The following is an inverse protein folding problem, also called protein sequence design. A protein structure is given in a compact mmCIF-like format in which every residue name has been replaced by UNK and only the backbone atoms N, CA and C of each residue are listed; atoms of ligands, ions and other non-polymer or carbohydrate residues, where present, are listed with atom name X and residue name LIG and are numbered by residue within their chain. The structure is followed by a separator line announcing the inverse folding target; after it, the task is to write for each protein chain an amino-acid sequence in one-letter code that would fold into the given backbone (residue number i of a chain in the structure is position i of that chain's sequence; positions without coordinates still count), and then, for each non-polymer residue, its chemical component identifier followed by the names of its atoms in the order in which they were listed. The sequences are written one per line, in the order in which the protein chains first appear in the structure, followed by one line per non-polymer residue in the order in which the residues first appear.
data_IF_306144757694
#
_entry.id   IF_306144757694
#
_cell.length_a   1.000
_cell.length_b   1.000
_cell.length_c   1.000
_cell.angle_alpha   90.00
_cell.angle_beta   90.00
_cell.angle_gamma   90.00
#
_symmetry.space_group_name_H-M   'P 1'
#
loop_
_entity.id
_entity.type
_entity.pdbx_description
1 polymer ?
#
# COMPACT_ATOMS: atom_id res chain seq x y z
N UNK A 1 -28.22 51.08 -36.33
CA UNK A 1 -28.72 50.90 -35.08
C UNK A 1 -28.40 49.48 -34.53
N UNK A 2 -27.63 49.09 -33.33
CA UNK A 2 -27.70 48.06 -32.23
C UNK A 2 -27.78 47.02 -33.23
N UNK A 3 -25.66 46.39 -32.95
CA UNK A 3 -25.20 45.14 -33.06
C UNK A 3 -25.50 44.58 -31.89
N UNK A 4 -26.32 43.11 -32.01
CA UNK A 4 -26.62 42.63 -30.52
C UNK A 4 -25.47 41.86 -30.31
N UNK A 5 -24.67 41.68 -29.82
CA UNK A 5 -23.21 41.35 -29.02
C UNK A 5 -24.36 40.22 -28.20
N UNK A 6 -24.08 38.36 -28.53
CA UNK A 6 -24.23 37.48 -27.67
C UNK A 6 -23.40 37.48 -26.63
N UNK A 7 -23.40 37.60 -25.60
CA UNK A 7 -22.66 37.62 -24.35
C UNK A 7 -22.30 36.22 -24.61
N UNK A 8 -20.63 35.72 -24.56
CA UNK A 8 -20.48 34.35 -24.49
C UNK A 8 -20.74 33.87 -23.03
N UNK A 9 -22.21 33.02 -23.14
CA UNK A 9 -21.61 32.01 -22.23
C UNK A 9 -20.76 31.17 -21.92
N UNK A 10 -19.34 31.34 -21.20
CA UNK A 10 -18.95 30.17 -20.89
C UNK A 10 -19.35 29.99 -20.33
N UNK A 11 -20.17 28.49 -20.80
CA UNK A 11 -20.10 27.14 -19.88
C UNK A 11 -19.08 26.91 -18.99
N UNK A 12 -19.02 27.44 -17.49
CA UNK A 12 -18.55 26.74 -16.43
C UNK A 12 -18.81 25.66 -15.73
N UNK A 13 -18.89 24.92 -16.62
CA UNK A 13 -18.89 23.32 -16.54
C UNK A 13 -18.45 22.63 -14.67
N UNK A 14 -18.80 23.95 -13.58
CA UNK A 14 -18.42 23.53 -12.34
C UNK A 14 -19.94 22.05 -11.72
N UNK A 15 -19.61 21.10 -12.96
CA UNK A 15 -20.46 19.98 -11.89
C UNK A 15 -20.41 20.12 -10.87
N UNK A 16 -21.61 19.96 -10.18
CA UNK A 16 -21.47 19.98 -8.65
C UNK A 16 -20.91 18.81 -7.88
N UNK A 17 -20.09 18.51 -7.68
CA UNK A 17 -19.37 17.17 -7.29
C UNK A 17 -20.37 16.28 -6.34
N UNK A 18 -20.74 15.71 -6.86
CA UNK A 18 -22.01 14.36 -5.99
C UNK A 18 -21.66 14.17 -4.89
N UNK A 19 -22.75 14.79 -4.01
CA UNK A 19 -21.87 14.70 -2.57
C UNK A 19 -22.62 13.24 -1.97
N UNK A 20 -21.80 11.80 -1.88
CA UNK A 20 -21.90 10.42 -1.37
C UNK A 20 -22.66 10.42 -0.36
N UNK A 21 -23.98 9.41 0.24
CA UNK A 21 -24.33 9.80 1.78
C UNK A 21 -24.31 8.69 2.33
N UNK A 22 -23.29 7.42 1.76
CA UNK A 22 -22.82 6.15 1.99
C UNK A 22 -21.21 5.51 1.46
N UNK A 23 -20.38 5.09 2.47
CA UNK A 23 -19.79 4.41 1.78
C UNK A 23 -19.13 3.59 0.56
N UNK A 24 -20.28 2.90 0.79
CA UNK A 24 -20.11 2.33 -0.92
C UNK A 24 -20.53 2.83 -1.70
N UNK A 25 -21.34 3.77 -1.56
CA UNK A 25 -21.18 5.11 -2.96
C UNK A 25 -20.39 5.87 -3.43
N UNK A 26 -19.42 6.44 -2.05
CA UNK A 26 -18.30 6.97 -2.21
C UNK A 26 -17.18 6.33 -3.02
N UNK A 27 -16.97 4.80 -2.25
CA UNK A 27 -16.18 3.71 -3.05
C UNK A 27 -16.47 3.67 -4.47
N UNK A 28 -17.54 3.77 -4.87
CA UNK A 28 -17.73 3.71 -6.33
C UNK A 28 -17.59 5.10 -6.82
N UNK A 29 -18.12 6.12 -6.72
CA UNK A 29 -17.45 7.27 -7.27
C UNK A 29 -16.12 7.13 -7.45
N UNK A 30 -15.01 7.29 -6.24
CA UNK A 30 -13.93 6.93 -6.44
C UNK A 30 -13.12 5.61 -7.35
N UNK A 31 -13.74 4.52 -7.73
CA UNK A 31 -13.88 3.40 -8.33
C UNK A 31 -13.46 4.07 -9.91
N UNK A 32 -15.07 4.62 -9.94
CA UNK A 32 -14.87 5.35 -11.61
C UNK A 32 -13.93 6.30 -12.12
N UNK A 33 -12.83 6.81 -11.31
CA UNK A 33 -12.04 8.13 -12.08
C UNK A 33 -10.42 6.76 -12.35
N UNK A 34 -9.74 7.22 -13.18
CA UNK A 34 -8.94 6.84 -13.57
C UNK A 34 -7.60 6.25 -12.80
N UNK A 35 -7.47 7.42 -11.81
CA UNK A 35 -6.18 7.29 -10.88
C UNK A 35 -6.66 7.33 -9.60
N UNK A 36 -5.70 6.46 -9.11
CA UNK A 36 -6.56 6.49 -7.04
C UNK A 36 -4.89 6.28 -6.50
N UNK A 37 -5.15 6.88 -4.97
CA UNK A 37 -3.84 6.72 -4.23
C UNK A 37 -4.73 6.62 -3.23
N UNK A 38 -3.82 5.60 -1.91
CA UNK A 38 -4.04 5.86 -0.86
C UNK A 38 -2.77 6.45 0.34
N UNK A 39 -3.38 6.82 1.66
CA UNK A 39 -2.31 6.88 2.68
C UNK A 39 -2.54 5.75 3.47
N UNK A 40 -1.60 4.87 3.72
CA UNK A 40 -0.99 3.33 4.42
C UNK A 40 -0.19 4.03 5.55
N UNK A 41 -0.53 3.65 6.74
CA UNK A 41 0.30 3.46 7.73
C UNK A 41 1.40 1.74 7.75
N UNK A 42 2.73 1.78 7.53
CA UNK A 42 3.80 1.12 7.55
C UNK A 42 4.87 1.36 8.30
N UNK A 43 5.10 0.09 9.03
CA UNK A 43 6.12 0.36 10.08
C UNK A 43 6.29 1.60 11.08
N UNK A 44 4.80 2.04 11.38
CA UNK A 44 4.45 2.96 12.39
C UNK A 44 4.34 4.70 11.93
N UNK A 45 4.58 4.33 10.19
CA UNK A 45 4.62 5.47 10.01
C UNK A 45 3.64 5.75 8.35
N UNK A 46 3.20 7.07 8.24
CA UNK A 46 1.77 6.87 7.10
C UNK A 46 3.19 7.47 6.05
N UNK A 47 2.30 6.87 4.57
CA UNK A 47 3.13 7.50 3.23
C UNK A 47 1.74 7.26 2.64
N UNK A 48 2.09 8.07 1.68
CA UNK A 48 1.12 8.40 0.59
C UNK A 48 1.87 7.82 -0.79
N UNK A 49 0.73 6.73 -1.19
CA UNK A 49 1.23 5.86 -1.69
C UNK A 49 0.26 5.99 -2.72
N UNK A 50 0.85 5.30 -4.53
CA UNK A 50 -0.15 5.37 -5.81
C UNK A 50 0.56 3.54 -6.10
N UNK A 51 -0.39 3.25 -7.30
CA UNK A 51 -0.41 1.85 -7.62
C UNK A 51 1.45 1.98 -8.41
N UNK A 52 2.04 0.64 -8.27
CA UNK A 52 3.51 1.10 -8.70
C UNK A 52 4.23 2.01 -8.30
N UNK A 53 4.20 2.52 -7.17
CA UNK A 53 4.94 2.86 -6.55
C UNK A 53 6.32 2.11 -6.02
N UNK A 54 7.54 2.25 -5.39
CA UNK A 54 8.68 1.63 -4.77
C UNK A 54 8.57 2.69 -3.32
N UNK A 55 8.32 1.95 -2.15
CA UNK A 55 8.89 2.01 -0.58
C UNK A 55 9.53 1.52 -0.26
N UNK A 56 10.64 2.95 0.48
CA UNK A 56 11.59 2.19 1.14
C UNK A 56 11.46 2.13 2.69
N UNK A 57 10.82 1.30 3.29
CA UNK A 57 10.57 1.22 4.90
C UNK A 57 11.73 0.76 5.94
N UNK A 58 11.86 0.99 7.24
CA UNK A 58 12.80 0.27 8.15
C UNK A 58 12.53 -1.16 7.92
N UNK A 59 13.84 -1.64 8.39
CA UNK A 59 13.84 -3.30 8.07
C UNK A 59 12.84 -4.35 8.75
N UNK A 60 11.91 -4.59 8.03
CA UNK A 60 11.11 -5.85 8.38
C UNK A 60 11.96 -7.11 8.33
N UNK A 61 11.58 -7.73 9.68
CA UNK A 61 12.98 -8.86 10.27
C UNK A 61 11.64 -10.12 9.79
N UNK A 62 10.85 -10.05 9.88
CA UNK A 62 9.83 -11.41 9.31
C UNK A 62 9.71 -11.68 7.91
N UNK A 63 9.98 -10.78 7.16
CA UNK A 63 9.72 -10.86 5.73
C UNK A 63 10.82 -11.58 4.83
N UNK A 64 10.70 -12.34 3.62
CA UNK A 64 11.76 -12.59 2.40
C UNK A 64 11.39 -11.58 1.15
N UNK A 65 12.70 -12.12 0.68
CA UNK A 65 12.32 -10.85 -0.56
C UNK A 65 11.40 -11.66 -1.64
N UNK A 66 10.58 -11.77 -2.12
CA UNK A 66 9.62 -11.78 -3.06
C UNK A 66 8.08 -12.14 -2.29
N UNK A 67 8.03 -12.08 -1.00
CA UNK A 67 6.76 -12.03 -0.15
C UNK A 67 5.79 -11.22 -0.84
N UNK A 68 4.27 -11.52 -0.31
CA UNK A 68 3.55 -10.82 -0.84
C UNK A 68 2.67 -10.12 0.80
N UNK A 69 2.47 -8.97 0.96
CA UNK A 69 2.15 -8.33 1.90
C UNK A 69 0.83 -7.79 1.90
N UNK A 70 -0.15 -7.75 2.59
CA UNK A 70 -1.32 -6.99 2.89
C UNK A 70 -1.11 -5.64 3.50
N UNK A 71 -1.43 -4.67 3.17
CA UNK A 71 -1.21 -3.23 3.70
C UNK A 71 -2.51 -3.08 4.75
N UNK A 72 -2.14 -3.67 6.01
CA UNK A 72 -3.40 -3.60 7.27
C UNK A 72 -3.67 -1.96 7.70
N UNK A 73 -3.57 -1.10 7.53
CA UNK A 73 -3.22 -0.02 8.32
C UNK A 73 -3.61 0.94 7.17
N UNK A 74 -4.93 1.06 6.23
CA UNK A 74 -5.42 2.02 5.36
C UNK A 74 -6.16 3.22 6.30
N UNK A 75 -5.58 4.58 5.86
CA UNK A 75 -6.41 5.25 6.83
C UNK A 75 -6.99 6.52 5.31
N UNK A 76 -6.58 6.72 4.07
CA UNK A 76 -7.77 7.44 3.07
C UNK A 76 -7.50 6.71 1.75
N UNK A 77 -8.23 7.02 1.44
CA UNK A 77 -8.57 5.76 -0.11
C UNK A 77 -8.74 7.33 -0.83
N UNK A 78 -8.28 7.56 -1.88
CA UNK A 78 -8.96 9.06 -2.60
C UNK A 78 -8.32 8.93 -4.38
N UNK A 79 -9.23 9.50 -5.19
CA UNK A 79 -9.23 9.94 -6.49
C UNK A 79 -8.59 11.63 -6.65
N UNK A 80 -9.12 12.17 -7.89
CA UNK A 80 -8.57 13.36 -8.24
C UNK A 80 -9.88 13.86 -7.70
N UNK A 81 -11.25 13.78 -7.29
CA UNK A 81 -12.34 14.73 -6.86
C UNK A 81 -12.90 13.85 -5.84
N UNK A 82 -12.48 13.06 -5.40
CA UNK A 82 -13.17 12.30 -3.93
C UNK A 82 -12.13 11.63 -3.56
N UNK A 83 -12.31 11.86 -1.94
CA UNK A 83 -11.80 11.09 -0.84
C UNK A 83 -12.53 10.58 0.40
N UNK A 84 -12.45 9.09 0.63
CA UNK A 84 -12.72 8.27 1.59
C UNK A 84 -11.50 8.58 2.77
N UNK A 85 -11.93 9.24 3.83
CA UNK A 85 -10.92 9.10 5.16
C UNK A 85 -11.80 8.04 6.36
N UNK A 86 -11.03 6.98 6.57
CA UNK A 86 -10.80 6.43 7.79
C UNK A 86 -11.23 7.40 8.77
N UNK A 87 -11.63 6.36 10.23
CA UNK A 87 -12.12 7.03 11.67
C UNK A 87 -11.83 5.90 12.61
N UNK A 88 -10.71 5.41 12.34
CA UNK A 88 -9.47 6.25 12.71
C UNK A 88 -8.72 5.39 11.24
N UNK A 89 -9.09 3.70 10.91
CA UNK A 89 -8.86 3.26 9.92
C UNK A 89 -10.12 2.49 8.90
N UNK A 90 -9.91 2.60 7.67
CA UNK A 90 -10.72 2.24 6.63
C UNK A 90 -10.88 0.65 6.80
N UNK A 91 -11.85 -0.29 7.05
CA UNK A 91 -11.97 -1.18 6.98
C UNK A 91 -11.35 -1.66 5.76
N UNK A 92 -10.43 -3.56 5.98
CA UNK A 92 -9.77 -3.67 4.49
C UNK A 92 -10.75 -4.72 4.04
N UNK A 93 -12.48 -4.97 4.37
CA UNK A 93 -13.39 -5.37 3.35
C UNK A 93 -13.55 -4.72 2.24
N UNK A 94 -13.24 -3.39 2.88
CA UNK A 94 -13.41 -2.19 1.48
C UNK A 94 -12.20 -1.92 0.56
N UNK A 95 -11.10 -1.93 1.03
CA UNK A 95 -10.16 -1.22 0.04
C UNK A 95 -8.82 -2.40 0.65
N UNK A 96 -8.55 -3.17 -0.53
CA UNK A 96 -7.30 -4.03 -0.14
C UNK A 96 -6.04 -3.69 -0.81
N UNK A 97 -4.72 -3.22 -0.23
CA UNK A 97 -3.63 -2.95 -0.87
C UNK A 97 -2.52 -3.90 -0.75
N UNK A 98 -1.84 -4.87 -1.76
CA UNK A 98 -0.87 -5.62 -1.79
C UNK A 98 0.70 -5.11 -1.85
N UNK A 99 1.59 -5.73 -1.24
CA UNK A 99 2.86 -5.15 -2.01
C UNK A 99 4.20 -5.97 -1.53
N UNK A 100 4.77 -6.39 -2.52
CA UNK A 100 5.66 -7.32 -2.54
C UNK A 100 7.16 -6.86 -2.26
N UNK A 101 7.78 -7.52 -1.66
CA UNK A 101 8.98 -7.03 -1.55
C UNK A 101 9.90 -7.40 -2.57
N UNK A 102 10.69 -6.46 -2.45
CA UNK A 102 11.79 -6.58 -3.72
C UNK A 102 13.05 -6.55 -3.48
N UNK A 103 13.59 -6.16 -2.40
CA UNK A 103 14.95 -6.23 -1.76
C UNK A 103 14.83 -6.29 -0.21
N UNK A 104 16.09 -6.05 -0.16
CA UNK A 104 16.84 -5.52 1.65
C UNK A 104 18.16 -5.11 0.94
N UNK A 105 17.67 -3.90 1.37
CA UNK A 105 18.81 -3.16 0.99
C UNK A 105 19.48 -1.90 1.95
N UNK A 106 20.44 -1.77 1.99
CA UNK A 106 21.34 -0.94 3.22
C UNK A 106 21.82 0.74 2.52
N UNK A 107 21.08 1.80 3.68
CA UNK A 107 21.59 2.98 3.55
C UNK A 107 22.62 3.51 2.88
N UNK A 108 23.26 4.58 2.80
CA UNK A 108 24.43 5.29 2.74
C UNK A 108 24.70 5.15 4.64
N UNK A 109 26.35 5.09 4.27
CA UNK A 109 26.80 5.17 5.51
C UNK A 109 26.49 6.66 6.22
N UNK A 110 25.99 6.75 7.72
CA UNK A 110 25.84 7.81 8.36
C UNK A 110 26.85 7.84 9.88
N UNK A 111 27.97 8.96 9.61
CA UNK A 111 28.63 8.91 10.06
C UNK A 111 28.43 10.15 11.02
N UNK A 112 28.07 9.91 12.84
CA UNK A 112 27.81 10.62 13.77
C UNK A 112 29.40 10.84 14.48
N UNK A 113 29.64 12.25 14.16
CA UNK A 113 31.30 12.88 15.07
C UNK A 113 30.70 12.99 17.02
N UNK A 114 31.22 12.48 17.73
CA UNK A 114 30.93 12.69 18.96
C UNK A 114 32.19 13.15 19.47
N UNK A 115 32.28 14.51 19.88
CA UNK A 115 33.25 15.37 20.03
C UNK A 115 32.89 15.88 21.36
N UNK A 116 34.34 16.17 22.58
CA UNK A 116 34.37 16.92 23.38
C UNK A 116 35.42 17.94 23.34
N UNK A 117 35.13 19.23 23.32
CA UNK A 117 36.00 20.76 23.54
C UNK A 117 37.18 20.07 24.22
N UNK A 118 38.43 20.63 23.91
CA UNK A 118 39.40 20.96 25.07
C UNK A 118 39.77 19.79 25.87
N UNK A 119 39.08 18.32 25.49
CA UNK A 119 39.61 17.34 26.04
C UNK A 119 40.11 15.93 25.38
N UNK A 120 40.28 16.53 23.85
CA UNK A 120 41.18 15.56 22.85
C UNK A 120 40.05 14.81 22.29
N UNK A 121 39.02 14.14 23.21
CA UNK A 121 37.61 13.57 22.58
C UNK A 121 37.02 13.42 21.42
N UNK A 122 37.24 12.97 20.33
CA UNK A 122 36.78 12.63 18.96
C UNK A 122 36.78 11.02 19.16
N UNK A 123 35.15 10.98 18.24
CA UNK A 123 34.44 9.96 18.00
C UNK A 123 33.74 9.42 16.37
N UNK A 124 34.27 8.84 15.95
CA UNK A 124 33.61 8.82 14.79
C UNK A 124 32.55 7.62 14.86
N UNK A 125 31.35 7.61 15.16
CA UNK A 125 30.64 6.44 15.31
C UNK A 125 29.78 6.21 13.40
N UNK A 126 29.98 5.02 13.01
CA UNK A 126 29.50 4.74 11.49
C UNK A 126 27.98 3.53 12.01
N UNK A 127 27.66 4.27 11.50
CA UNK A 127 26.08 3.54 11.45
C UNK A 127 25.32 3.54 10.27
N UNK A 128 25.26 1.66 9.84
CA UNK A 128 24.70 1.32 8.42
C UNK A 128 23.29 0.68 8.50
N UNK A 129 22.51 2.06 8.17
CA UNK A 129 21.17 1.29 8.44
C UNK A 129 20.35 0.71 7.38
N UNK A 130 19.83 0.02 7.82
CA UNK A 130 18.89 -1.00 6.61
C UNK A 130 17.79 -1.17 6.03
N UNK A 131 17.08 -1.58 5.19
CA UNK A 131 16.14 -0.95 4.73
C UNK A 131 15.58 -1.95 4.48
N UNK A 132 13.77 -1.99 3.85
CA UNK A 132 13.12 -2.81 2.45
C UNK A 132 12.28 -2.34 1.84
N UNK A 133 12.92 -2.85 0.84
CA UNK A 133 11.98 -2.00 -0.43
C UNK A 133 10.58 -2.54 -1.02
N UNK A 134 9.59 -1.95 -1.05
CA UNK A 134 8.03 -2.53 -1.16
C UNK A 134 8.08 -2.31 -2.65
N UNK A 135 7.36 -2.72 -3.37
CA UNK A 135 6.48 -2.22 -4.56
C UNK A 135 4.78 -2.62 -4.27
N UNK A 136 4.56 -1.21 -4.26
CA UNK A 136 3.14 -1.45 -4.26
C UNK A 136 2.47 -1.99 -5.54
N UNK A 137 1.48 -2.56 -5.24
CA UNK A 137 0.49 -3.27 -6.33
C UNK A 137 -0.74 -2.58 -6.38
N UNK A 138 -1.38 -3.07 -6.98
CA UNK A 138 -3.26 -2.09 -7.38
C UNK A 138 -3.74 -2.16 -6.13
N UNK A 139 -4.95 -0.78 -6.32
CA UNK A 139 -5.76 -1.00 -4.98
C UNK A 139 -6.43 -1.64 -5.64
N UNK A 140 -7.13 -2.29 -4.64
CA UNK A 140 -8.46 -3.44 -5.23
C UNK A 140 -9.72 -3.00 -4.21
N UNK A 141 -10.57 -2.37 -4.91
CA UNK A 141 -11.89 -2.46 -4.45
C UNK A 141 -13.17 -3.35 -4.23
N UNK A 142 -12.69 -3.80 -3.05
CA UNK A 142 -13.78 -5.33 -3.12
C UNK A 142 -15.30 -4.67 -2.85
N UNK A 143 -16.12 -5.21 -3.48
CA UNK A 143 -17.48 -5.67 -3.19
C UNK A 143 -17.53 -7.03 -2.52
N UNK A 144 -17.55 -7.58 -1.20
CA UNK A 144 -17.66 -8.91 -0.37
C UNK A 144 -17.79 -9.56 -1.35
N UNK A 145 -16.75 -10.54 -1.86
CA UNK A 145 -17.01 -11.59 -2.27
C UNK A 145 -15.86 -12.69 -2.23
N UNK A 146 -15.85 -13.35 -1.21
CA UNK A 146 -15.28 -14.90 -1.14
C UNK A 146 -14.40 -15.61 -2.33
N UNK A 147 -12.99 -15.70 -2.33
CA UNK A 147 -12.59 -15.99 -3.11
C UNK A 147 -12.65 -17.00 -2.00
N UNK A 148 -12.84 -18.32 -2.48
CA UNK A 148 -13.04 -19.27 -1.40
C UNK A 148 -11.62 -19.89 -1.68
N UNK A 149 -10.78 -20.02 -0.39
CA UNK A 149 -9.56 -21.30 -0.70
C UNK A 149 -9.56 -22.20 -1.12
N UNK A 150 -9.24 -22.71 -2.55
CA UNK A 150 -8.75 -23.78 -3.51
C UNK A 150 -8.75 -24.96 -2.53
N UNK A 151 -9.57 -25.82 -2.42
CA UNK A 151 -9.42 -26.96 -1.24
C UNK A 151 -7.68 -27.60 -1.96
N UNK A 152 -7.01 -27.81 -1.08
CA UNK A 152 -5.50 -28.45 -1.32
C UNK A 152 -5.82 -29.35 -1.97
N UNK A 153 -4.83 -29.74 -3.23
CA UNK A 153 -4.27 -30.45 -4.16
C UNK A 153 -4.94 -32.24 -3.06
N UNK A 154 -5.76 -33.21 -3.39
CA UNK A 154 -5.20 -34.48 -2.19
C UNK A 154 -3.88 -35.00 -2.67
N UNK A 155 -2.98 -34.95 -1.28
CA UNK A 155 -1.90 -35.91 -1.26
C UNK A 155 -2.08 -36.91 -1.33
N UNK A 156 -1.40 -37.89 -2.60
CA UNK A 156 -1.08 -39.10 -3.02
C UNK A 156 -0.97 -39.81 -1.90
N UNK A 157 -1.80 -40.60 -0.95
CA UNK A 157 -1.26 -41.49 -0.20
C UNK A 157 -0.72 -42.62 -0.56
N UNK A 158 0.68 -42.61 -0.30
CA UNK A 158 1.45 -43.55 -0.51
C UNK A 158 1.05 -44.74 0.01
N UNK A 159 1.00 -45.71 -0.61
CA UNK A 159 0.36 -47.09 -0.28
C UNK A 159 1.42 -47.90 0.17
N UNK A 160 1.17 -47.81 1.51
CA UNK A 160 2.84 -48.83 2.46
C UNK A 160 2.05 -50.39 1.52
N UNK A 161 3.55 -50.99 1.40
CA UNK A 161 3.02 -52.69 0.83
C UNK A 161 3.85 -53.65 1.99
N UNK A 162 2.55 -53.97 2.55
CA UNK A 162 3.72 -55.08 3.69
C UNK A 162 4.07 -56.38 3.10
N UNK A 163 5.35 -57.07 4.10
CA UNK A 163 5.69 -58.40 4.09
C UNK A 163 6.48 -58.86 3.06
N UNK A 164 7.40 -58.48 2.76
CA UNK A 164 8.30 -60.45 2.23
C UNK A 164 8.93 -60.64 3.56
N UNK A 165 8.48 -61.57 4.58
CA UNK A 165 8.99 -62.19 5.53
C UNK A 165 8.75 -63.97 5.38
N UNK A 166 9.52 -64.93 5.30
CA UNK A 166 9.57 -65.99 5.27
C UNK A 166 9.36 -66.83 3.89
N UNK A 167 9.86 -68.11 3.41
CA UNK A 167 10.39 -69.20 3.28
C UNK A 167 11.36 -69.37 3.05
#
# INVERSE_FOLDING_TARGET
MASTLNPLRRLAHTVAAATPSSTSAALALIRSQPNHYVVAAVAGRKYLLAPRDVLTVPRLKDVRVGDTLALDGILEVGSREYTLRGSPIIDPSHVSVSATVVEHTKGRMENMLKFKKRKGYKKIVQHKQTYTRLRIGNIDFAPASTSAPSPPPPVPTSSAQPASATA
#
